data_IF_672082024458
#
_entry.id   IF_672082024458
#
_cell.length_a   1.000
_cell.length_b   1.000
_cell.length_c   1.000
_cell.angle_alpha   90.00
_cell.angle_beta   90.00
_cell.angle_gamma   90.00
#
_symmetry.space_group_name_H-M   'P 1'
#
loop_
_entity.id
_entity.type
_entity.pdbx_description
1 polymer ?
#
# COMPACT_ATOMS: atom_id res chain seq x y z
N UNK A 1 -8.09 -6.83 2.04
CA UNK A 1 -6.63 -6.41 1.63
C UNK A 1 -5.72 -6.24 2.49
N UNK A 2 -6.21 -5.00 3.68
CA UNK A 2 -5.14 -4.00 4.42
C UNK A 2 -4.69 -5.48 5.92
N UNK A 3 -5.62 -6.31 6.00
CA UNK A 3 -5.36 -7.87 6.96
C UNK A 3 -4.44 -8.00 6.26
N UNK A 4 -4.72 -8.83 5.36
CA UNK A 4 -3.48 -9.44 4.29
C UNK A 4 -2.12 -8.98 4.45
N UNK A 5 -2.45 -8.30 3.80
CA UNK A 5 -1.23 -7.12 3.83
C UNK A 5 -0.17 -7.00 4.77
N UNK A 6 -0.93 -6.72 6.01
CA UNK A 6 -0.02 -6.50 7.43
C UNK A 6 0.17 -7.84 8.07
N UNK A 7 -0.62 -8.99 7.86
CA UNK A 7 -0.22 -9.91 8.12
C UNK A 7 1.21 -10.85 7.20
N UNK A 8 1.35 -10.50 6.30
CA UNK A 8 2.27 -10.94 5.36
C UNK A 8 3.60 -10.24 6.03
N UNK A 9 3.97 -8.92 6.28
CA UNK A 9 4.40 -8.00 6.63
C UNK A 9 5.24 -8.23 7.86
N UNK A 10 4.16 -8.91 8.97
CA UNK A 10 4.42 -9.06 10.02
C UNK A 10 5.31 -10.75 10.30
N UNK A 11 4.62 -11.41 9.25
CA UNK A 11 5.09 -12.91 9.21
C UNK A 11 6.50 -12.46 8.78
N UNK A 12 7.13 -11.46 7.73
CA UNK A 12 7.97 -11.20 7.20
C UNK A 12 9.42 -10.80 8.31
N UNK A 13 8.53 -10.00 9.30
CA UNK A 13 9.55 -9.25 10.41
C UNK A 13 9.74 -10.51 11.62
N UNK A 14 8.70 -11.61 11.69
CA UNK A 14 9.00 -12.47 12.43
C UNK A 14 10.12 -12.92 12.09
N UNK A 15 10.30 -13.74 10.47
CA UNK A 15 11.04 -14.41 10.23
C UNK A 15 12.60 -13.74 10.25
N UNK A 16 12.49 -12.45 9.59
CA UNK A 16 13.77 -11.68 9.82
C UNK A 16 14.67 -11.68 11.25
N UNK A 17 13.66 -11.61 12.06
CA UNK A 17 13.59 -11.24 14.00
C UNK A 17 14.50 -12.91 13.85
N UNK A 18 14.15 -13.73 14.01
CA UNK A 18 14.80 -15.19 14.27
C UNK A 18 16.16 -15.18 13.73
N UNK A 19 16.44 -14.76 12.64
CA UNK A 19 17.65 -14.56 11.32
C UNK A 19 18.54 -14.05 12.46
N UNK A 20 18.22 -12.78 12.48
CA UNK A 20 19.27 -11.25 13.07
C UNK A 20 18.02 -10.84 14.23
N UNK A 21 18.50 -10.99 15.15
CA UNK A 21 18.08 -9.88 16.78
C UNK A 21 17.84 -8.51 16.16
N UNK A 22 18.49 -8.23 15.70
CA UNK A 22 19.04 -7.10 15.01
C UNK A 22 17.86 -5.91 14.27
N UNK A 23 17.08 -7.40 13.22
CA UNK A 23 16.46 -6.52 12.17
C UNK A 23 14.90 -5.53 12.46
N UNK A 24 14.88 -4.97 11.50
CA UNK A 24 14.26 -3.86 11.91
C UNK A 24 12.70 -4.27 11.94
N UNK A 25 11.79 -3.76 12.40
CA UNK A 25 10.50 -3.71 12.88
C UNK A 25 10.15 -2.83 12.14
N UNK A 26 8.69 -3.33 11.77
CA UNK A 26 7.69 -2.37 10.55
C UNK A 26 6.73 -2.27 11.20
N UNK A 27 6.19 -1.38 11.33
CA UNK A 27 4.37 -1.24 11.51
C UNK A 27 4.16 -0.73 10.00
N UNK A 28 2.53 -1.51 9.71
CA UNK A 28 1.70 -1.07 8.68
C UNK A 28 1.09 0.31 8.76
N UNK A 29 1.33 1.29 8.14
CA UNK A 29 0.59 2.80 8.39
C UNK A 29 -0.28 2.67 7.06
N UNK A 30 -1.71 3.18 6.71
CA UNK A 30 -2.13 3.13 5.29
C UNK A 30 -2.67 4.37 5.45
N UNK A 31 -2.99 5.12 4.75
CA UNK A 31 -4.64 5.75 3.56
C UNK A 31 -4.86 4.96 2.36
N UNK A 32 -5.76 4.72 2.31
CA UNK A 32 -6.75 4.60 0.89
C UNK A 32 -7.90 5.69 0.95
N UNK A 33 -8.10 5.44 -0.68
CA UNK A 33 -9.34 6.16 -0.89
C UNK A 33 -9.75 5.12 -2.00
N UNK A 34 -11.13 5.41 -1.72
CA UNK A 34 -12.36 4.60 -3.04
C UNK A 34 -12.77 6.06 -4.10
N UNK A 35 -12.24 5.09 -5.12
CA UNK A 35 -12.67 6.09 -6.48
C UNK A 35 -13.67 5.63 -7.33
N UNK A 36 -14.42 6.03 -8.33
CA UNK A 36 -15.18 5.56 -9.39
C UNK A 36 -14.84 7.06 -10.67
N UNK A 37 -14.85 6.07 -11.57
CA UNK A 37 -14.37 6.80 -13.13
C UNK A 37 -15.67 7.69 -13.22
N UNK A 38 -15.89 8.66 -14.08
CA UNK A 38 -16.48 9.03 -14.98
C UNK A 38 -17.14 7.97 -15.89
N UNK A 39 -18.72 7.29 -15.85
CA UNK A 39 -19.20 6.39 -16.73
C UNK A 39 -18.73 5.31 -16.54
N UNK A 40 -18.02 5.11 -15.68
CA UNK A 40 -17.16 3.71 -15.04
C UNK A 40 -18.21 2.76 -13.59
N UNK A 41 -18.85 1.66 -13.82
CA UNK A 41 -19.47 1.06 -12.55
C UNK A 41 -17.98 0.68 -11.80
N UNK A 42 -16.94 0.59 -12.30
CA UNK A 42 -15.25 -0.23 -11.81
C UNK A 42 -14.98 0.72 -10.40
N UNK A 43 -14.76 0.49 -9.34
CA UNK A 43 -14.26 0.73 -7.76
C UNK A 43 -12.80 0.77 -8.06
N UNK A 44 -12.10 1.70 -8.04
CA UNK A 44 -10.87 1.72 -7.81
C UNK A 44 -10.09 2.28 -6.26
N UNK A 45 -9.02 1.77 -6.16
CA UNK A 45 -8.86 2.23 -5.11
C UNK A 45 -7.07 2.83 -5.31
N UNK A 46 -7.06 3.92 -4.11
CA UNK A 46 -5.57 4.49 -3.84
C UNK A 46 -5.34 4.02 -2.58
N UNK A 47 -3.74 3.48 -2.70
CA UNK A 47 -3.30 3.17 -1.22
C UNK A 47 -2.16 4.15 -1.10
N UNK A 48 -1.67 4.99 0.10
CA UNK A 48 -0.58 5.40 0.61
C UNK A 48 -0.04 4.58 1.40
N UNK A 49 1.05 3.60 1.21
CA UNK A 49 1.19 2.67 3.01
C UNK A 49 2.49 3.04 2.95
N UNK A 50 2.91 2.83 4.28
CA UNK A 50 3.86 3.46 5.20
C UNK A 50 4.64 2.19 5.56
N UNK A 51 6.23 2.01 5.48
CA UNK A 51 6.99 1.24 6.01
C UNK A 51 8.04 1.85 6.86
N UNK A 52 8.87 0.98 7.66
CA UNK A 52 10.12 1.76 8.11
C UNK A 52 10.80 1.14 7.05
N UNK A 53 11.94 1.94 6.15
CA UNK A 53 12.55 2.18 5.38
C UNK A 53 13.42 1.06 5.58
N UNK A 54 14.26 1.02 6.38
CA UNK A 54 15.11 0.11 6.94
C UNK A 54 14.93 -1.07 7.40
N UNK A 55 13.87 -1.50 7.33
CA UNK A 55 12.93 -3.39 6.68
C UNK A 55 12.57 -2.85 5.66
N UNK A 56 12.07 -2.43 4.70
CA UNK A 56 11.69 -2.03 3.56
C UNK A 56 12.20 -1.20 2.56
N UNK A 57 13.19 -1.47 2.05
CA UNK A 57 14.14 -0.32 1.12
C UNK A 57 13.41 0.01 -0.51
N UNK A 58 12.72 -0.98 -0.94
CA UNK A 58 11.96 -0.73 -1.94
C UNK A 58 10.90 -1.84 -2.48
N UNK A 59 9.93 -1.09 -3.27
CA UNK A 59 8.57 -2.16 -3.60
C UNK A 59 9.47 -3.16 -4.45
N UNK A 60 10.77 -3.36 -5.42
CA UNK A 60 11.23 -4.20 -5.73
C UNK A 60 10.58 -4.22 -7.51
N UNK A 61 11.11 -4.93 -8.17
CA UNK A 61 10.67 -5.00 -9.50
C UNK A 61 9.41 -6.02 -9.76
N UNK A 62 8.41 -5.09 -10.71
CA UNK A 62 7.58 -5.93 -11.53
C UNK A 62 7.97 -7.14 -11.97
N UNK A 63 7.27 -8.27 -12.03
CA UNK A 63 7.52 -9.76 -13.11
C UNK A 63 9.07 -10.05 -12.25
N UNK A 64 9.38 -10.04 -11.32
CA UNK A 64 10.64 -10.50 -10.49
C UNK A 64 10.47 -12.00 -9.56
N UNK A 65 10.98 -12.62 -9.86
CA UNK A 65 10.66 -13.82 -9.76
C UNK A 65 11.19 -14.30 -7.87
N UNK A 66 11.75 -13.24 -7.38
CA UNK A 66 11.95 -12.80 -6.14
C UNK A 66 10.68 -12.71 -5.43
N UNK A 67 10.55 -12.86 -4.28
CA UNK A 67 9.41 -12.88 -3.42
C UNK A 67 9.55 -10.96 -3.13
N UNK A 68 8.73 -10.02 -3.77
CA UNK A 68 8.87 -8.59 -3.24
C UNK A 68 7.93 -7.72 -2.60
N UNK A 69 8.14 -6.68 -2.40
CA UNK A 69 6.68 -5.79 -1.96
C UNK A 69 5.63 -5.96 -2.88
N UNK A 70 5.88 -5.75 -4.43
CA UNK A 70 4.87 -5.66 -5.25
C UNK A 70 3.90 -7.34 -5.32
N UNK A 71 5.33 -8.02 -5.13
CA UNK A 71 4.27 -9.28 -4.69
C UNK A 71 3.29 -9.91 -3.60
N UNK A 72 3.58 -9.06 -2.17
CA UNK A 72 2.96 -8.91 -1.51
C UNK A 72 1.23 -8.29 -1.91
N UNK A 73 1.48 -7.37 -2.32
CA UNK A 73 0.30 -6.40 -2.94
C UNK A 73 -0.54 -7.43 -3.78
N UNK A 74 -0.17 -8.12 -4.91
CA UNK A 74 -0.88 -8.96 -5.40
C UNK A 74 -1.20 -10.08 -4.57
N UNK A 75 -0.61 -10.54 -3.83
CA UNK A 75 -1.21 -11.48 -2.86
C UNK A 75 -2.54 -11.01 -1.83
N UNK A 76 -2.29 -9.87 -1.45
CA UNK A 76 -2.86 -9.13 -0.90
C UNK A 76 -4.03 -8.77 -1.33
N UNK A 77 -4.30 -8.56 -2.87
CA UNK A 77 -5.36 -8.23 -3.77
C UNK A 77 -6.66 -9.31 -3.95
N UNK A 78 -5.52 -10.57 -4.73
CA UNK A 78 -6.31 -11.97 -4.90
C UNK A 78 -6.75 -12.59 -3.44
N UNK A 79 -6.15 -12.52 -2.35
CA UNK A 79 -7.07 -12.83 -1.39
C UNK A 79 -8.52 -12.11 -0.86
N UNK A 80 -8.27 -10.62 -0.93
CA UNK A 80 -9.67 -9.55 -0.77
C UNK A 80 -10.27 -9.85 -1.59
N UNK A 81 -10.27 -10.48 -2.92
CA UNK A 81 -11.39 -10.85 -4.18
C UNK A 81 -11.54 -12.22 -4.31
N UNK A 82 -10.98 -13.10 -3.50
CA UNK A 82 -10.86 -14.66 -3.26
C UNK A 82 -10.76 -15.30 -4.83
N UNK A 83 -9.49 -14.74 -5.52
CA UNK A 83 -9.27 -15.13 -6.78
C UNK A 83 -7.83 -15.31 -6.57
N UNK A 84 -7.00 -16.59 -7.88
CA UNK A 84 -5.73 -16.47 -7.88
C UNK A 84 -5.06 -15.52 -8.08
N UNK A 85 -3.19 -15.81 -7.38
CA UNK A 85 -2.37 -14.70 -8.05
C UNK A 85 -2.53 -13.96 -9.32
N UNK A 86 -2.14 -15.68 -10.11
CA UNK A 86 -2.59 -15.16 -11.21
C UNK A 86 -3.31 -14.80 -12.08
N UNK A 87 -4.53 -14.60 -11.63
CA UNK A 87 -5.94 -13.89 -12.26
C UNK A 87 -5.99 -12.32 -11.79
N UNK A 88 -5.75 -12.31 -10.86
CA UNK A 88 -4.83 -10.67 -10.49
C UNK A 88 -4.02 -9.19 -11.08
N UNK A 89 -3.34 -10.58 -11.67
CA UNK A 89 -2.06 -10.04 -12.24
C UNK A 89 -2.60 -8.71 -13.23
N UNK A 90 -1.78 -7.44 -13.34
CA UNK A 90 -1.98 -6.05 -13.60
C UNK A 90 -3.28 -5.23 -12.88
N UNK A 91 -3.79 -5.57 -11.86
CA UNK A 91 -5.07 -5.29 -11.34
C UNK A 91 -4.04 -4.34 -10.07
N UNK A 92 -2.78 -4.46 -9.79
CA UNK A 92 -2.07 -3.84 -8.92
C UNK A 92 -0.93 -2.78 -9.79
N UNK A 93 -1.58 -1.36 -10.03
CA UNK A 93 -0.67 -0.20 -10.07
C UNK A 93 0.48 0.06 -9.57
N UNK A 94 1.49 0.31 -9.98
CA UNK A 94 2.37 1.15 -9.14
C UNK A 94 2.98 2.24 -10.16
N UNK A 95 2.37 3.95 -9.84
CA UNK A 95 2.75 4.48 -10.27
C UNK A 95 4.07 5.49 -10.78
N UNK A 96 4.19 5.63 -11.33
CA UNK A 96 5.90 6.20 -11.91
C UNK A 96 5.88 7.58 -10.62
N UNK A 97 7.19 7.28 -9.73
CA UNK A 97 7.82 8.21 -8.57
C UNK A 97 7.36 7.32 -7.18
N UNK A 98 6.41 6.69 -7.03
CA UNK A 98 5.35 5.86 -6.13
C UNK A 98 6.31 5.71 -4.91
N UNK A 99 7.67 5.90 -4.64
CA UNK A 99 8.30 5.89 -3.57
C UNK A 99 8.96 6.73 -2.88
N UNK A 100 8.42 7.33 -2.00
CA UNK A 100 8.63 8.38 -0.66
C UNK A 100 9.70 7.73 0.28
N UNK A 101 10.98 8.53 0.49
CA UNK A 101 11.71 8.29 1.74
C UNK A 101 12.06 9.36 2.57
N UNK A 102 11.15 9.38 3.46
CA UNK A 102 10.80 10.55 4.50
C UNK A 102 11.78 10.03 5.57
N UNK A 103 12.60 11.19 6.28
CA UNK A 103 13.26 10.82 7.52
C UNK A 103 12.15 12.23 8.48
N UNK A 104 12.57 11.96 9.73
CA UNK A 104 12.05 12.89 10.80
C UNK A 104 12.38 14.43 10.52
N UNK A 105 13.80 14.49 10.15
CA UNK A 105 14.25 15.77 10.36
C UNK A 105 14.44 16.10 9.04
N UNK A 106 13.75 15.87 7.73
CA UNK A 106 13.43 16.00 6.47
C UNK A 106 12.20 17.10 6.23
N UNK A 107 12.11 18.04 6.72
CA UNK A 107 10.76 18.71 6.65
C UNK A 107 10.13 18.97 4.85
N UNK A 108 11.14 18.87 3.93
CA UNK A 108 10.99 18.98 2.19
C UNK A 108 10.24 17.67 1.93
N UNK A 109 11.02 16.78 2.55
CA UNK A 109 10.44 15.38 2.11
C UNK A 109 8.87 15.25 2.62
N UNK A 110 8.83 15.57 3.74
CA UNK A 110 7.55 15.59 4.68
C UNK A 110 6.59 16.38 4.09
N UNK A 111 6.73 17.58 2.98
CA UNK A 111 5.92 18.44 2.64
C UNK A 111 5.60 18.37 1.31
N UNK A 112 6.91 17.47 0.50
CA UNK A 112 6.25 16.43 -0.83
C UNK A 112 5.56 15.08 -0.62
N UNK A 113 5.69 14.55 0.15
CA UNK A 113 4.35 13.33 0.67
C UNK A 113 3.10 13.52 1.41
N UNK A 114 3.37 14.50 1.95
CA UNK A 114 1.76 15.44 2.30
C UNK A 114 0.63 16.16 1.33
N UNK A 115 1.67 17.05 0.24
CA UNK A 115 1.20 16.71 -0.83
C UNK A 115 0.74 15.78 -1.95
N UNK A 116 1.46 14.56 -2.04
CA UNK A 116 1.06 13.79 -2.82
C UNK A 116 -0.22 12.99 -2.52
N UNK A 117 -0.40 12.60 -0.84
CA UNK A 117 -1.38 12.09 -0.01
C UNK A 117 -2.36 12.69 -0.36
N UNK A 118 -2.38 14.15 -0.21
CA UNK A 118 -3.41 15.14 -0.37
C UNK A 118 -4.33 15.39 -1.29
N UNK A 119 -3.68 14.25 -2.62
CA UNK A 119 -4.81 14.06 -3.64
C UNK A 119 -5.64 13.11 -3.53
N UNK A 120 -5.81 11.90 -2.11
CA UNK A 120 -6.13 11.08 -1.94
C UNK A 120 -7.73 12.06 -1.05
N UNK A 121 -7.63 13.22 -1.04
CA UNK A 121 -8.86 13.47 -0.61
C UNK A 121 -9.61 14.55 -1.49
N UNK A 122 -9.53 14.31 -2.94
CA UNK A 122 -10.24 15.05 -3.73
C UNK A 122 -11.30 14.12 -3.71
N UNK A 123 -12.30 15.08 -3.41
CA UNK A 123 -13.77 14.36 -3.14
C UNK A 123 -14.08 14.39 -5.00
N UNK A 124 -14.10 14.81 -6.26
CA UNK A 124 -15.02 14.98 -7.33
C UNK A 124 -15.39 13.30 -7.86
N UNK A 125 -14.27 12.38 -7.59
CA UNK A 125 -14.70 10.85 -7.99
C UNK A 125 -14.61 10.05 -7.17
N UNK A 126 -15.29 10.66 -5.95
CA UNK A 126 -15.67 9.64 -5.02
C UNK A 126 -17.18 9.33 -4.62
N UNK A 127 -17.65 7.76 -4.77
CA UNK A 127 -19.33 7.59 -5.04
C UNK A 127 -19.21 7.45 -3.44
N UNK A 128 -19.84 8.90 -3.06
CA UNK A 128 -20.31 9.22 -1.51
C UNK A 128 -22.32 8.69 -2.10
N UNK A 129 -22.39 8.29 -0.40
CA UNK A 129 -23.61 8.03 -0.21
C UNK A 129 -24.60 6.58 -0.34
N UNK A 130 -23.38 5.40 -0.92
CA UNK A 130 -23.71 4.38 -1.43
C UNK A 130 -23.26 3.08 0.07
N UNK A 131 -23.28 3.65 1.08
CA UNK A 131 -23.36 2.80 2.15
C UNK A 131 -21.81 2.67 2.87
N UNK A 132 -21.11 3.08 1.76
CA UNK A 132 -19.69 2.34 1.99
C UNK A 132 -18.31 3.68 2.02
N UNK A 133 -17.25 3.15 2.83
CA UNK A 133 -16.36 4.24 2.81
C UNK A 133 -15.68 4.29 1.59
N UNK A 134 -15.48 5.81 1.45
CA UNK A 134 -14.76 6.15 0.70
C UNK A 134 -13.47 6.34 0.95
N UNK A 135 -13.04 6.46 2.21
CA UNK A 135 -11.34 6.71 2.59
C UNK A 135 -11.67 6.73 4.07
N UNK A 136 -10.51 5.90 4.13
CA UNK A 136 -10.17 5.47 5.76
C UNK A 136 -8.09 5.66 5.27
N UNK A 137 -8.21 5.03 7.18
CA UNK A 137 -6.89 5.20 7.04
C UNK A 137 -6.38 4.28 8.33
N UNK A 138 -5.67 3.93 8.70
CA UNK A 138 -4.71 3.11 10.09
C UNK A 138 -5.01 4.24 11.04
N UNK A 139 -5.31 3.51 12.40
CA UNK A 139 -5.62 4.14 13.43
C UNK A 139 -4.36 3.80 14.09
N UNK A 140 -4.14 4.25 14.71
CA UNK A 140 -3.05 4.01 16.50
C UNK A 140 -3.48 3.34 17.54
#
# INVERSE_FOLDING_TARGET
FMESFKSQIESNRNAASQLNPYSHVSEVRYVWAREQGQGSYMHHYHLLILLNQDAFYTIGRLGSENANMFHRLEQAWAYALRLSVTAVQGLVHVPDNAEYRVQRNDPAGQVALFHRASYLCKTATKPFGNGYHVFDCSRN
#
